data_IF_968263970734
#
_entry.id   IF_968263970734
#
_cell.length_a   1.000
_cell.length_b   1.000
_cell.length_c   1.000
_cell.angle_alpha   90.00
_cell.angle_beta   90.00
_cell.angle_gamma   90.00
#
_symmetry.space_group_name_H-M   'P 1'
#
loop_
_entity.id
_entity.type
_entity.pdbx_description
1 polymer ?
#
# COMPACT_ATOMS: atom_id res chain seq x y z
N UNK A 1 -2.42 -11.15 -10.79
CA UNK A 1 -1.37 -10.79 -10.18
C UNK A 1 -0.90 -10.97 -8.69
N UNK A 2 0.54 -11.42 -7.95
CA UNK A 2 0.09 -11.90 -6.97
C UNK A 2 0.70 -11.18 -5.62
N UNK A 3 -0.24 -11.05 -4.58
CA UNK A 3 0.07 -9.56 -3.70
C UNK A 3 0.74 -10.72 -2.59
N UNK A 4 2.40 -10.20 -1.98
CA UNK A 4 2.96 -10.44 -0.72
C UNK A 4 3.02 -9.74 0.25
N UNK A 5 2.89 -9.99 1.45
CA UNK A 5 2.76 -9.30 2.70
C UNK A 5 3.89 -9.16 3.82
N UNK A 6 5.04 -8.25 3.75
CA UNK A 6 5.44 -8.21 4.97
C UNK A 6 4.89 -8.55 5.91
N UNK A 7 6.09 -9.10 6.90
CA UNK A 7 5.63 -9.15 8.38
C UNK A 7 5.20 -7.57 9.06
N UNK A 8 6.05 -6.81 8.95
CA UNK A 8 5.52 -5.64 9.03
C UNK A 8 4.31 -5.04 8.61
N UNK A 9 3.84 -4.94 7.60
CA UNK A 9 2.44 -4.92 7.19
C UNK A 9 1.77 -5.49 7.77
N UNK A 10 1.48 -7.35 7.86
CA UNK A 10 0.86 -7.28 8.79
C UNK A 10 0.78 -7.35 9.93
N UNK A 11 1.75 -6.98 10.88
CA UNK A 11 1.53 -6.81 12.35
C UNK A 11 0.89 -5.03 11.99
N UNK A 12 0.81 -4.07 11.31
CA UNK A 12 0.28 -2.50 10.92
C UNK A 12 -0.91 -2.79 10.53
N UNK A 13 -1.20 -3.71 9.89
CA UNK A 13 -2.67 -3.90 9.48
C UNK A 13 -3.70 -4.28 10.49
N UNK A 14 -2.80 -5.30 11.41
CA UNK A 14 -3.69 -5.58 12.76
C UNK A 14 -3.98 -4.84 13.33
N UNK A 15 -3.19 -3.55 13.46
CA UNK A 15 -4.02 -2.69 14.33
C UNK A 15 -4.16 -1.62 13.77
N UNK A 16 -5.02 -1.36 12.55
CA UNK A 16 -5.93 -0.28 11.61
C UNK A 16 -7.10 -0.12 12.77
N UNK A 17 -8.06 0.88 12.37
CA UNK A 17 -9.32 0.96 12.59
C UNK A 17 -10.07 -0.36 11.79
N UNK A 18 -11.15 -0.74 12.60
CA UNK A 18 -11.94 -1.71 11.07
C UNK A 18 -12.00 -1.08 10.27
N UNK A 19 -12.60 0.26 10.38
CA UNK A 19 -12.88 0.87 9.55
C UNK A 19 -12.08 0.68 7.83
N UNK A 20 -11.00 1.42 8.96
CA UNK A 20 -9.63 1.44 7.53
C UNK A 20 -9.62 0.00 7.10
N UNK A 21 -9.72 -0.74 7.84
CA UNK A 21 -9.25 -2.34 7.34
C UNK A 21 -10.46 -2.35 6.55
N UNK A 22 -11.33 -1.88 6.29
CA UNK A 22 -12.47 -2.13 5.67
C UNK A 22 -12.15 -1.62 3.71
N UNK A 23 -12.32 -0.08 4.61
CA UNK A 23 -11.46 0.37 2.66
C UNK A 23 -10.30 -0.43 2.72
N UNK A 24 -9.57 -0.54 3.02
CA UNK A 24 -8.46 -1.52 2.69
C UNK A 24 -8.58 -2.33 1.70
N UNK A 25 -9.43 -3.09 2.16
CA UNK A 25 -9.73 -4.25 1.49
C UNK A 25 -10.35 -4.15 0.22
N UNK A 26 -11.88 -3.01 0.14
CA UNK A 26 -11.89 -2.47 -1.14
C UNK A 26 -10.89 -2.22 -2.28
N UNK A 27 -9.83 -1.16 -1.86
CA UNK A 27 -9.13 -0.62 -2.39
C UNK A 27 -7.90 -1.95 -2.84
N UNK A 28 -7.63 -2.90 -2.00
CA UNK A 28 -6.70 -3.73 -2.54
C UNK A 28 -7.74 -4.55 -3.53
N UNK A 29 -8.78 -4.86 -3.73
CA UNK A 29 -10.01 -5.33 -5.07
C UNK A 29 -9.38 -4.58 -6.33
N UNK A 30 -9.52 -3.34 -5.86
CA UNK A 30 -9.25 -2.25 -7.32
C UNK A 30 -7.67 -2.51 -8.04
N UNK A 31 -6.99 -2.38 -6.92
CA UNK A 31 -5.44 -2.64 -7.20
C UNK A 31 -5.34 -4.10 -8.00
N UNK A 32 -5.74 -4.95 -7.45
CA UNK A 32 -5.57 -6.46 -8.34
C UNK A 32 -6.03 -6.23 -9.38
N UNK A 33 -7.15 -5.33 -10.05
CA UNK A 33 -7.58 -5.46 -11.16
C UNK A 33 -6.99 -4.37 -12.31
N UNK A 34 -6.25 -3.40 -11.50
CA UNK A 34 -5.36 -2.48 -12.26
C UNK A 34 -4.85 -1.05 -11.36
N UNK A 35 -3.82 -1.35 -10.65
CA UNK A 35 -2.69 -0.95 -9.89
C UNK A 35 -2.39 0.61 -10.06
N UNK A 36 -3.10 0.99 -11.26
CA UNK A 36 -2.96 2.74 -11.85
C UNK A 36 -4.76 3.36 -11.85
N UNK A 37 -5.56 2.45 -11.33
CA UNK A 37 -6.81 2.74 -11.27
C UNK A 37 -6.60 4.20 -10.55
N UNK A 38 -7.24 5.19 -11.02
CA UNK A 38 -7.41 6.44 -10.59
C UNK A 38 -7.72 7.13 -8.81
N UNK A 39 -8.69 6.23 -8.57
CA UNK A 39 -9.76 6.27 -6.98
C UNK A 39 -8.27 5.47 -5.80
N UNK A 40 -6.90 4.76 -6.75
CA UNK A 40 -6.20 4.84 -5.83
C UNK A 40 -4.96 5.98 -5.09
N UNK A 41 -4.96 6.89 -6.49
CA UNK A 41 -3.84 7.87 -6.36
C UNK A 41 -2.51 7.11 -6.12
N UNK A 42 -2.27 6.17 -6.92
CA UNK A 42 -0.95 5.61 -7.12
C UNK A 42 0.27 6.31 -7.58
N UNK A 43 1.41 6.20 -6.67
CA UNK A 43 2.20 6.96 -7.19
C UNK A 43 3.91 6.95 -6.89
N UNK A 44 5.07 7.25 -7.50
CA UNK A 44 6.12 6.72 -6.69
C UNK A 44 6.28 7.53 -6.19
N UNK A 45 7.31 6.86 -5.12
CA UNK A 45 7.63 7.85 -3.94
C UNK A 45 9.15 8.65 -4.67
N UNK A 46 9.73 9.76 -3.79
CA UNK A 46 11.29 9.97 -4.98
C UNK A 46 12.12 10.41 -3.65
N UNK A 47 13.53 10.33 -3.89
CA UNK A 47 14.51 10.58 -3.19
C UNK A 47 15.00 9.36 -2.70
N UNK A 48 15.27 9.22 -1.38
CA UNK A 48 15.76 7.88 -0.89
C UNK A 48 14.92 6.48 -0.87
N UNK A 49 13.53 7.17 -1.09
CA UNK A 49 12.32 6.04 -1.63
C UNK A 49 11.95 5.67 -2.97
N UNK A 50 12.63 5.98 -3.93
CA UNK A 50 12.38 5.79 -5.44
C UNK A 50 12.12 4.53 -5.61
N UNK A 51 12.51 3.59 -5.22
CA UNK A 51 12.10 1.76 -5.59
C UNK A 51 10.38 1.57 -4.74
N UNK A 52 10.24 2.66 -4.19
CA UNK A 52 8.80 2.14 -3.73
C UNK A 52 7.88 3.43 -4.67
N UNK A 53 6.62 2.34 -3.87
CA UNK A 53 5.05 3.27 -4.66
C UNK A 53 4.09 2.97 -3.48
N UNK A 54 3.24 4.03 -3.81
CA UNK A 54 2.00 4.28 -2.70
C UNK A 54 0.73 4.37 -3.42
N UNK A 55 -0.39 4.10 -2.23
CA UNK A 55 -1.63 4.39 -3.20
C UNK A 55 -2.86 4.60 -1.80
N UNK A 56 -3.48 5.34 -1.92
CA UNK A 56 -4.48 5.50 -1.07
C UNK A 56 -5.51 4.13 -0.58
N UNK A 57 -5.46 4.37 0.89
CA UNK A 57 -6.64 3.63 1.36
C UNK A 57 -8.05 4.82 1.74
N UNK A 58 -7.76 5.70 2.15
CA UNK A 58 -8.23 7.30 2.01
C UNK A 58 -7.64 8.33 2.05
N UNK A 59 -8.02 9.65 2.09
CA UNK A 59 -7.00 10.55 2.71
C UNK A 59 -5.92 10.72 3.80
N UNK A 60 -6.00 9.75 4.71
CA UNK A 60 -5.24 9.51 5.69
C UNK A 60 -4.15 8.74 5.16
N UNK A 61 -4.89 7.34 5.10
CA UNK A 61 -3.93 5.95 5.13
C UNK A 61 -3.49 5.98 3.80
N UNK A 62 -2.67 5.06 3.67
CA UNK A 62 -1.49 4.66 3.00
C UNK A 62 -0.98 3.60 2.58
N UNK A 63 -1.12 2.99 2.08
CA UNK A 63 -0.27 1.31 1.48
C UNK A 63 0.94 1.86 0.60
N UNK A 64 2.68 1.56 1.21
CA UNK A 64 3.56 1.50 0.40
C UNK A 64 4.08 0.05 0.05
N UNK A 65 4.30 0.15 -1.45
CA UNK A 65 4.53 -1.18 -2.35
C UNK A 65 5.29 -1.09 -2.88
N UNK A 66 5.90 -2.15 -3.59
CA UNK A 66 7.21 -2.34 -4.46
C UNK A 66 6.65 -3.47 -5.72
N UNK A 67 6.95 -3.13 -6.55
CA UNK A 67 7.16 -3.94 -7.80
C UNK A 67 8.04 -5.01 -8.01
N UNK A 68 7.42 -6.25 -7.58
CA UNK A 68 8.85 -7.12 -7.88
C UNK A 68 9.10 -7.62 -9.54
N UNK A 69 8.23 -7.63 -9.95
CA UNK A 69 8.08 -8.26 -11.12
C UNK A 69 6.86 -7.61 -12.06
N UNK A 70 6.37 -7.96 -12.90
CA UNK A 70 5.02 -7.71 -13.75
C UNK A 70 3.77 -7.88 -13.17
N UNK A 71 3.87 -9.14 -12.17
CA UNK A 71 2.93 -9.86 -11.70
C UNK A 71 2.81 -10.02 -10.44
N UNK A 72 3.97 -9.62 -10.17
CA UNK A 72 4.12 -10.16 -8.32
C UNK A 72 4.07 -8.61 -8.02
N UNK A 73 3.64 -8.00 -6.98
CA UNK A 73 3.89 -6.88 -5.57
C UNK A 73 4.24 -7.24 -4.39
N UNK A 74 4.83 -6.50 -3.28
CA UNK A 74 4.84 -6.78 -2.12
C UNK A 74 4.66 -5.71 -1.42
N UNK A 75 3.82 -6.10 -0.27
CA UNK A 75 3.49 -4.51 0.51
C UNK A 75 4.37 -4.60 1.77
N UNK A 76 5.08 -3.35 1.39
CA UNK A 76 5.52 -2.86 2.76
C UNK A 76 5.32 -2.76 4.19
N UNK A 77 4.13 -1.39 3.95
CA UNK A 77 3.88 -1.09 5.08
C UNK A 77 2.80 -0.33 4.75
N UNK A 78 2.11 -0.12 5.88
CA UNK A 78 0.24 0.67 5.96
C UNK A 78 0.57 1.69 7.03
N UNK A 79 -0.29 2.29 7.05
CA UNK A 79 -0.11 3.65 7.93
C UNK A 79 -0.85 5.01 7.91
N UNK A 80 -0.54 6.18 8.58
CA UNK A 80 -0.73 7.53 8.00
C UNK A 80 0.77 8.31 7.62
N UNK A 81 0.79 9.12 7.58
CA UNK A 81 2.41 10.28 7.17
C UNK A 81 3.05 9.44 7.66
N UNK A 82 3.33 9.08 9.17
CA UNK A 82 3.99 8.78 9.62
C UNK A 82 5.25 7.12 9.49
N UNK A 83 3.96 6.54 8.05
CA UNK A 83 5.26 5.40 7.87
C UNK A 83 5.83 5.72 6.68
N UNK A 84 6.61 6.68 6.76
CA UNK A 84 7.55 7.30 5.61
C UNK A 84 9.08 6.92 6.32
N UNK A 85 8.82 7.32 7.54
CA UNK A 85 9.75 7.33 8.34
C UNK A 85 9.88 6.36 9.06
N UNK A 86 9.79 5.19 8.61
CA UNK A 86 9.73 3.68 8.92
C UNK A 86 10.85 2.95 7.84
N UNK A 87 10.67 3.64 6.77
CA UNK A 87 11.35 2.83 5.67
C UNK A 87 12.71 3.30 5.61
#
# INVERSE_FOLDING_TARGET
MKIFYSSQFAREYQWLPIIIKEKAKKKEEIFRKDPFDSRLKTHKLKGRLNEFWAFSIDFRYRIIFKFQNKDIVKFYTVGDHSLYNKL
#
